data_IF_252010892144
#
_entry.id   IF_252010892144
#
_cell.length_a   1.000
_cell.length_b   1.000
_cell.length_c   1.000
_cell.angle_alpha   90.00
_cell.angle_beta   90.00
_cell.angle_gamma   90.00
#
_symmetry.space_group_name_H-M   'P 1'
#
loop_
_entity.id
_entity.type
_entity.pdbx_description
1 polymer ?
#
# COMPACT_ATOMS: atom_id res chain seq x y z
N UNK A 1 10.59 -22.66 -12.07
CA UNK A 1 9.64 -22.20 -11.36
C UNK A 1 9.91 -20.35 -11.61
N UNK A 2 9.22 -19.73 -12.58
CA UNK A 2 9.46 -18.42 -12.71
C UNK A 2 8.84 -17.73 -11.87
N UNK A 3 9.29 -17.23 -10.53
CA UNK A 3 9.26 -16.27 -9.64
C UNK A 3 8.67 -14.81 -10.27
N UNK A 4 7.20 -15.02 -10.86
CA UNK A 4 6.88 -13.23 -11.16
C UNK A 4 6.59 -12.47 -9.83
N UNK A 5 7.59 -12.26 -9.13
CA UNK A 5 7.75 -11.21 -7.79
C UNK A 5 8.36 -10.16 -8.11
N UNK A 6 7.81 -9.12 -9.01
CA UNK A 6 7.74 -7.84 -9.79
C UNK A 6 6.88 -7.28 -8.56
N UNK A 7 6.62 -7.07 -7.72
CA UNK A 7 5.13 -6.01 -7.03
C UNK A 7 5.74 -5.31 -5.50
N UNK A 8 7.67 -5.50 -5.31
CA UNK A 8 7.95 -4.55 -4.41
C UNK A 8 7.60 -3.23 -4.65
N UNK A 9 5.87 -2.65 -4.57
CA UNK A 9 5.63 -1.65 -4.79
C UNK A 9 6.13 -0.57 -3.74
N UNK A 10 5.79 0.83 -3.68
CA UNK A 10 6.46 1.74 -2.98
C UNK A 10 5.07 1.90 -1.83
N UNK A 11 5.10 2.61 -0.56
CA UNK A 11 4.19 2.90 -0.19
C UNK A 11 3.34 4.09 -0.95
N UNK A 12 2.51 4.06 -0.66
CA UNK A 12 1.61 5.07 -1.61
C UNK A 12 1.51 6.34 -1.36
N UNK A 13 1.68 6.44 0.25
CA UNK A 13 1.38 8.00 0.94
C UNK A 13 3.03 8.32 1.16
N UNK A 14 4.23 7.83 1.18
CA UNK A 14 5.70 8.60 1.71
C UNK A 14 6.60 7.64 0.30
N UNK A 15 6.14 7.63 -0.16
CA UNK A 15 7.05 6.58 -1.32
C UNK A 15 8.31 5.59 -1.21
N UNK A 16 8.14 5.11 0.59
CA UNK A 16 9.07 4.01 0.94
C UNK A 16 9.28 3.05 0.26
N UNK A 17 10.26 2.15 -0.34
CA UNK A 17 10.27 1.46 -1.25
C UNK A 17 9.64 0.26 -0.01
N UNK A 18 8.83 -0.92 -0.48
CA UNK A 18 8.67 -1.81 0.09
C UNK A 18 9.91 -2.81 -0.28
N UNK A 19 10.75 -3.52 1.00
CA UNK A 19 11.64 -4.77 0.91
C UNK A 19 10.44 -6.05 0.49
N UNK A 20 11.91 -6.76 0.73
CA UNK A 20 11.46 -8.05 1.04
C UNK A 20 10.59 -8.77 2.43
N UNK A 21 11.61 -7.95 3.13
CA UNK A 21 11.48 -8.06 4.60
C UNK A 21 10.03 -7.35 4.85
N UNK A 22 9.99 -6.18 4.38
CA UNK A 22 8.68 -5.76 4.35
C UNK A 22 7.09 -6.43 4.25
N UNK A 23 7.57 -7.46 3.00
CA UNK A 23 7.02 -9.00 2.87
C UNK A 23 6.63 -9.59 3.79
N UNK A 24 7.15 -10.13 4.74
CA UNK A 24 7.43 -11.07 5.15
C UNK A 24 6.80 -10.65 6.70
N UNK A 25 6.69 -9.26 6.78
CA UNK A 25 5.97 -8.52 7.81
C UNK A 25 4.92 -8.42 7.98
N UNK A 26 4.06 -7.83 8.75
CA UNK A 26 2.77 -7.51 9.82
C UNK A 26 2.57 -6.25 9.54
N UNK A 27 3.80 -5.31 8.85
CA UNK A 27 3.56 -3.94 9.24
C UNK A 27 3.50 -2.89 7.72
N UNK A 28 2.77 -3.94 6.91
CA UNK A 28 1.75 -2.90 5.22
C UNK A 28 0.59 -3.63 5.87
N UNK A 29 -0.05 -2.44 5.32
CA UNK A 29 -1.35 -2.55 4.87
C UNK A 29 -1.44 -3.09 3.31
N UNK A 30 -2.31 -3.51 2.85
CA UNK A 30 -2.88 -3.74 1.37
C UNK A 30 -3.67 -2.87 0.83
N UNK A 31 -4.36 -2.25 0.14
CA UNK A 31 -5.54 -1.64 -0.57
C UNK A 31 -6.04 -2.47 -1.90
N UNK A 32 -7.14 -3.26 -2.24
CA UNK A 32 -7.31 -4.13 -3.42
C UNK A 32 -8.48 -2.96 -4.17
N UNK A 33 -8.46 -2.34 -5.13
CA UNK A 33 -8.75 -2.07 -6.36
C UNK A 33 -9.93 -2.65 -7.12
N UNK A 34 -11.43 -2.67 -7.65
CA UNK A 34 -12.20 -3.35 -8.24
C UNK A 34 -11.65 -3.68 -9.17
N UNK A 35 -10.29 -3.37 -10.28
CA UNK A 35 -9.90 -3.55 -11.40
C UNK A 35 -8.51 -4.48 -10.78
N UNK A 36 -8.26 -4.94 -9.65
CA UNK A 36 -7.48 -5.86 -9.37
C UNK A 36 -6.20 -5.04 -8.73
N UNK A 37 -5.85 -4.11 -9.04
CA UNK A 37 -4.98 -3.00 -8.86
C UNK A 37 -4.67 -3.13 -7.15
N UNK A 38 -3.17 -3.14 -6.98
CA UNK A 38 -3.11 -3.49 -5.71
C UNK A 38 -2.05 -2.31 -5.00
N UNK A 39 -2.65 -1.80 -3.70
CA UNK A 39 -2.03 -0.47 -3.54
C UNK A 39 -1.10 -1.28 -1.77
N UNK A 40 -0.08 -0.52 -1.89
CA UNK A 40 0.73 -0.56 -0.27
C UNK A 40 0.75 0.55 0.45
N UNK A 41 0.61 0.33 1.78
CA UNK A 41 0.86 1.50 2.63
C UNK A 41 1.62 0.85 4.19
N UNK A 42 2.86 1.49 3.88
CA UNK A 42 3.61 1.29 5.39
C UNK A 42 2.95 1.67 6.54
N UNK A 43 3.38 1.03 7.69
CA UNK A 43 2.46 0.71 9.70
C UNK A 43 2.93 2.32 9.69
N UNK A 44 3.86 3.37 9.44
CA UNK A 44 3.80 4.23 10.09
C UNK A 44 2.47 5.57 9.22
N UNK A 45 2.48 5.11 8.22
CA UNK A 45 1.08 5.91 7.11
C UNK A 45 -0.19 5.34 7.62
N UNK A 46 -0.48 4.09 7.64
CA UNK A 46 -1.41 3.32 8.22
C UNK A 46 -1.66 4.31 9.40
N UNK A 47 -1.17 4.10 10.52
CA UNK A 47 -0.93 4.53 12.04
C UNK A 47 -1.51 5.99 11.92
N UNK A 48 -1.48 6.64 11.15
CA UNK A 48 -1.81 8.09 11.06
C UNK A 48 -2.88 8.34 10.20
N UNK A 49 -3.35 7.07 9.90
CA UNK A 49 -4.80 7.30 9.05
C UNK A 49 -6.11 6.33 10.56
N UNK A 50 -5.62 6.17 11.28
CA UNK A 50 -6.47 4.78 12.28
C UNK A 50 -7.74 5.94 12.39
N UNK A 51 -7.43 6.90 13.07
CA UNK A 51 -8.60 7.80 13.67
C UNK A 51 -9.57 7.71 12.52
N UNK A 52 -9.22 7.91 11.39
CA UNK A 52 -10.35 7.60 9.98
C UNK A 52 -11.22 6.47 10.18
N UNK A 53 -10.49 5.08 10.18
CA UNK A 53 -11.21 4.12 11.16
C UNK A 53 -11.79 4.06 12.00
N UNK A 54 -11.50 4.44 13.16
CA UNK A 54 -12.24 4.75 14.31
C UNK A 54 -13.29 5.77 14.15
N UNK A 55 -13.46 6.78 13.12
CA UNK A 55 -14.56 7.28 12.75
C UNK A 55 -15.58 7.15 11.55
N UNK A 56 -15.58 5.70 11.01
CA UNK A 56 -15.94 5.06 10.16
C UNK A 56 -15.77 6.26 9.09
N UNK A 57 -14.53 6.39 8.53
CA UNK A 57 -14.71 7.35 7.43
C UNK A 57 -13.43 6.08 6.39
N UNK A 58 -13.54 6.54 5.17
CA UNK A 58 -12.94 6.05 4.24
C UNK A 58 -11.47 6.66 4.26
N UNK A 59 -10.42 5.34 4.22
CA UNK A 59 -8.86 6.01 3.91
C UNK A 59 -8.73 7.13 2.85
N UNK A 60 -7.99 8.19 2.97
CA UNK A 60 -7.44 8.84 1.94
C UNK A 60 -7.18 8.45 0.75
N UNK A 61 -8.06 8.18 0.10
CA UNK A 61 -7.56 7.99 -1.52
C UNK A 61 -6.17 8.22 -2.15
N UNK A 62 -5.13 7.79 -1.63
CA UNK A 62 -3.71 8.13 -2.46
C UNK A 62 -4.24 8.20 -4.19
N UNK A 63 -3.98 9.78 -4.17
CA UNK A 63 -3.61 9.73 -6.14
C UNK A 63 -2.46 8.43 -6.52
N UNK A 64 -3.15 7.88 -7.23
CA UNK A 64 -2.80 6.71 -8.05
C UNK A 64 -1.59 7.45 -8.96
N UNK A 65 -0.20 7.20 -8.65
CA UNK A 65 0.53 7.67 -9.74
C UNK A 65 0.47 7.26 -10.81
N UNK A 66 0.17 7.85 -11.88
CA UNK A 66 0.16 7.35 -13.50
C UNK A 66 0.70 6.40 -13.83
N UNK A 67 0.52 5.38 -14.28
CA UNK A 67 0.94 4.47 -14.67
C UNK A 67 1.46 4.49 -15.81
N UNK A 68 2.85 5.04 -16.67
CA UNK A 68 3.72 5.63 -16.78
C UNK A 68 3.12 4.67 -18.48
N UNK A 69 2.83 5.01 -19.68
CA UNK A 69 2.77 3.90 -20.81
C UNK A 69 3.88 3.65 -21.52
#
# INVERSE_FOLDING_TARGET
>A
MDATSTRHGACLTCARPRTLDDVHSLEWSSEHAPDGTIGFRCGPCTREQLWRIEALLAPEPVAAAPVAA
#
